data_IF_599380545239
#
_entry.id   IF_599380545239
#
_cell.length_a   1.000
_cell.length_b   1.000
_cell.length_c   1.000
_cell.angle_alpha   90.00
_cell.angle_beta   90.00
_cell.angle_gamma   90.00
#
_symmetry.space_group_name_H-M   'P 1'
#
loop_
_entity.id
_entity.type
_entity.pdbx_description
1 polymer ?
#
# COMPACT_ATOMS: atom_id res chain seq x y z
N UNK A 1 -28.57 -11.03 9.66
CA UNK A 1 -27.53 -11.91 10.38
C UNK A 1 -26.06 -11.31 9.62
N UNK A 2 -25.78 -10.40 10.34
CA UNK A 2 -24.49 -9.67 9.76
C UNK A 2 -23.34 -10.74 9.33
N UNK A 3 -23.20 -10.87 8.27
CA UNK A 3 -21.69 -11.54 8.51
C UNK A 3 -20.79 -10.82 7.91
N UNK A 4 -19.65 -10.91 9.33
CA UNK A 4 -18.43 -9.79 9.22
C UNK A 4 -17.37 -10.80 8.26
N UNK A 5 -17.29 -10.31 7.36
CA UNK A 5 -16.00 -10.97 6.58
C UNK A 5 -15.20 -10.30 6.80
N UNK A 6 -14.06 -10.19 7.80
CA UNK A 6 -12.72 -9.77 7.85
C UNK A 6 -12.12 -9.97 6.71
N UNK A 7 -12.05 -9.43 5.59
CA UNK A 7 -11.19 -9.72 4.60
C UNK A 7 -9.84 -9.10 4.99
N UNK A 8 -9.39 -9.93 5.65
CA UNK A 8 -7.99 -10.11 5.81
C UNK A 8 -7.20 -10.56 4.59
N UNK A 9 -6.69 -9.86 3.57
CA UNK A 9 -5.67 -10.32 2.48
C UNK A 9 -4.83 -11.09 3.12
N UNK A 10 -4.38 -11.81 2.72
CA UNK A 10 -3.58 -13.12 3.37
C UNK A 10 -2.59 -11.87 3.21
N UNK A 11 -1.80 -11.70 4.71
CA UNK A 11 -0.51 -10.65 5.04
C UNK A 11 0.77 -11.23 3.62
N UNK A 12 0.65 -10.98 2.11
CA UNK A 12 1.42 -11.68 1.81
C UNK A 12 2.67 -9.64 1.39
N UNK A 13 3.53 -10.15 1.98
CA UNK A 13 4.29 -9.50 1.90
C UNK A 13 5.40 -10.12 0.54
N UNK A 14 5.75 -9.08 -0.58
CA UNK A 14 6.43 -8.94 -1.18
C UNK A 14 7.71 -8.72 -1.06
N UNK A 15 9.30 -9.11 -1.52
CA UNK A 15 10.08 -8.92 -1.69
C UNK A 15 10.29 -7.75 -2.87
N UNK A 16 11.04 -7.45 -3.20
CA UNK A 16 11.37 -6.51 -3.68
C UNK A 16 13.57 -5.87 -3.64
N UNK A 17 14.26 -6.88 -4.58
CA UNK A 17 15.19 -6.18 -4.57
C UNK A 17 15.87 -4.83 -5.13
N UNK A 18 16.26 -4.05 -4.44
CA UNK A 18 16.71 -2.58 -4.99
C UNK A 18 18.09 -2.98 -5.86
N UNK A 19 18.42 -2.59 -6.91
CA UNK A 19 19.81 -2.66 -7.67
C UNK A 19 19.86 -1.10 -8.46
N UNK A 20 20.28 -0.45 -7.51
CA UNK A 20 20.55 0.74 -8.22
C UNK A 20 21.44 0.88 -9.68
N UNK A 21 21.58 1.70 -11.13
CA UNK A 21 21.61 1.62 -12.14
C UNK A 21 21.56 3.11 -12.50
N UNK A 22 23.01 3.52 -11.65
CA UNK A 22 23.33 4.94 -12.16
C UNK A 22 23.92 5.67 -13.29
N UNK A 23 24.21 4.38 -14.27
CA UNK A 23 24.79 4.56 -15.55
C UNK A 23 23.67 4.60 -16.51
N UNK A 24 22.86 4.04 -16.53
CA UNK A 24 21.69 4.18 -17.44
C UNK A 24 20.65 4.82 -17.47
N UNK A 25 20.33 6.26 -18.42
CA UNK A 25 20.27 7.72 -18.01
C UNK A 25 18.26 7.28 -18.71
N UNK A 26 18.15 6.53 -18.55
CA UNK A 26 16.80 6.13 -19.00
C UNK A 26 16.19 5.05 -18.00
N UNK A 27 16.97 5.05 -16.52
CA UNK A 27 16.57 4.48 -15.51
C UNK A 27 15.62 5.27 -14.92
N UNK A 28 14.28 5.18 -14.80
CA UNK A 28 13.26 5.59 -13.88
C UNK A 28 13.44 4.94 -12.60
N UNK A 29 14.12 5.89 -11.70
CA UNK A 29 14.06 5.34 -10.09
C UNK A 29 12.22 4.49 -9.59
N UNK A 30 11.69 3.65 -10.17
CA UNK A 30 10.51 3.40 -9.96
C UNK A 30 10.43 1.50 -9.39
N UNK A 31 9.62 1.79 -8.38
CA UNK A 31 9.55 0.46 -7.43
C UNK A 31 7.65 0.38 -7.67
N UNK A 32 7.28 -0.98 -7.99
CA UNK A 32 5.80 -1.21 -7.79
C UNK A 32 5.86 -1.85 -6.56
N UNK A 33 4.54 -2.06 -5.91
CA UNK A 33 4.60 -3.06 -4.62
C UNK A 33 3.14 -3.27 -5.10
N UNK A 34 2.80 -4.84 -5.95
CA UNK A 34 1.32 -4.88 -6.32
C UNK A 34 0.44 -5.37 -4.74
N UNK A 35 -0.36 -5.20 -5.05
CA UNK A 35 -1.40 -5.58 -4.03
C UNK A 35 -2.53 -6.24 -5.06
N UNK A 36 -3.13 -7.34 -4.93
CA UNK A 36 -4.48 -7.94 -5.24
C UNK A 36 -5.43 -8.57 -4.03
N UNK A 37 -6.78 -8.07 -3.98
CA UNK A 37 -7.45 -8.67 -3.08
C UNK A 37 -8.88 -8.39 -3.81
N UNK A 38 -9.76 -9.59 -3.27
CA UNK A 38 -10.98 -9.34 -3.37
C UNK A 38 -11.84 -9.53 -2.32
N UNK A 39 -13.18 -8.71 -2.50
CA UNK A 39 -14.03 -8.55 -1.21
C UNK A 39 -15.56 -9.79 -2.05
N UNK A 40 -16.27 -10.27 -0.94
CA UNK A 40 -17.35 -10.90 -1.22
C UNK A 40 -18.12 -10.99 0.26
N UNK A 41 -19.12 -9.95 0.03
CA UNK A 41 -19.97 -9.80 -1.23
C UNK A 41 -19.74 -8.72 -1.36
N UNK A 42 -19.70 -7.99 -2.69
CA UNK A 42 -19.17 -6.70 -3.46
C UNK A 42 -19.73 -5.76 -2.79
N UNK A 43 -18.96 -4.85 -2.15
CA UNK A 43 -19.20 -3.35 -1.36
C UNK A 43 -19.94 -2.67 -2.38
N UNK A 44 -21.02 -2.09 -1.57
CA UNK A 44 -21.44 -0.62 -2.55
C UNK A 44 -20.66 0.52 -1.98
N UNK A 45 -20.30 0.56 -1.11
CA UNK A 45 -18.76 1.59 -0.93
C UNK A 45 -17.46 1.03 -1.04
N UNK A 46 -16.87 2.24 -2.09
CA UNK A 46 -15.56 2.07 -2.40
C UNK A 46 -14.07 1.48 -1.14
N UNK A 47 -13.23 0.41 -1.21
CA UNK A 47 -12.95 0.23 -0.09
C UNK A 47 -11.66 1.35 0.56
N UNK A 48 -11.57 1.74 1.84
CA UNK A 48 -10.31 1.75 2.28
C UNK A 48 -9.16 1.06 1.80
N UNK A 49 -7.81 1.93 1.33
CA UNK A 49 -6.44 1.05 1.00
C UNK A 49 -5.84 2.02 1.84
N UNK A 50 -4.88 1.00 2.36
CA UNK A 50 -4.01 0.90 3.32
C UNK A 50 -2.52 0.46 3.00
N UNK A 51 -1.43 1.16 2.85
CA UNK A 51 0.33 0.22 2.60
C UNK A 51 1.01 1.21 4.10
N UNK A 52 1.19 0.51 4.25
CA UNK A 52 2.36 0.27 5.73
C UNK A 52 3.75 -0.37 5.10
N UNK A 53 4.27 0.11 6.26
CA UNK A 53 6.20 -0.36 5.76
C UNK A 53 6.32 -0.74 7.42
N UNK A 54 6.99 -1.68 7.70
CA UNK A 54 7.98 -1.98 9.03
C UNK A 54 7.47 -3.62 9.08
N UNK A 55 8.23 -4.39 9.93
CA UNK A 55 8.59 -5.83 9.78
C UNK A 55 7.42 -6.57 10.73
N UNK A 56 7.63 -7.70 11.19
CA UNK A 56 6.29 -8.80 11.08
C UNK A 56 4.93 -8.50 12.37
N UNK A 57 6.05 -8.12 13.07
CA UNK A 57 4.65 -7.68 14.14
C UNK A 57 3.81 -6.24 13.43
N UNK A 58 2.32 -6.00 14.05
CA UNK A 58 1.60 -4.98 13.62
C UNK A 58 2.21 -3.50 14.30
N UNK A 59 2.81 -3.94 15.64
CA UNK A 59 3.27 -2.76 16.22
C UNK A 59 4.09 -1.42 15.94
N UNK A 60 4.86 -1.83 15.18
CA UNK A 60 5.82 -1.56 14.08
C UNK A 60 6.03 -1.02 13.14
N UNK A 61 4.17 -0.98 12.35
CA UNK A 61 4.47 -0.62 10.76
C UNK A 61 3.56 0.57 10.98
N UNK A 62 4.62 1.36 10.27
CA UNK A 62 4.10 3.14 10.10
C UNK A 62 2.91 2.96 8.59
N UNK A 63 1.92 3.67 8.48
CA UNK A 63 1.26 3.92 7.54
C UNK A 63 2.08 4.74 7.00
N UNK A 64 2.53 4.35 5.72
CA UNK A 64 3.17 5.49 4.84
C UNK A 64 2.20 5.99 3.84
N UNK A 65 1.25 5.16 3.36
CA UNK A 65 -0.22 6.03 2.58
C UNK A 65 -1.62 5.67 3.09
N UNK A 66 -2.66 5.97 3.12
CA UNK A 66 -3.76 5.93 3.04
C UNK A 66 -4.83 6.65 1.72
N UNK A 67 -5.78 5.84 1.50
CA UNK A 67 -6.87 6.23 0.54
C UNK A 67 -8.07 5.68 0.85
N UNK A 68 -8.68 6.85 2.05
CA UNK A 68 -10.38 6.61 2.72
C UNK A 68 -11.19 6.33 1.58
N UNK A 69 -12.15 5.72 1.93
CA UNK A 69 -13.47 5.08 1.67
C UNK A 69 -14.45 6.33 0.82
N UNK A 70 -14.14 7.74 1.88
CA UNK A 70 -14.24 9.08 1.31
C UNK A 70 -13.84 9.82 -0.03
N UNK A 71 -12.60 9.51 -0.07
CA UNK A 71 -11.78 10.25 -1.07
C UNK A 71 -10.48 10.61 -0.53
N UNK A 72 -10.58 10.70 0.71
CA UNK A 72 -9.55 11.32 1.41
C UNK A 72 -7.92 10.61 1.09
N UNK A 73 -6.89 11.24 0.91
CA UNK A 73 -5.64 10.82 0.85
C UNK A 73 -4.78 11.61 1.63
N UNK A 74 -4.10 10.33 2.43
CA UNK A 74 -2.83 10.42 3.60
C UNK A 74 -1.52 10.14 2.70
N UNK A 75 -0.62 10.89 2.78
CA UNK A 75 0.97 10.27 2.45
C UNK A 75 1.59 10.89 3.78
N UNK A 76 2.47 9.56 4.55
CA UNK A 76 3.60 10.09 5.60
C UNK A 76 4.30 10.83 4.88
N UNK A 77 4.84 12.07 5.32
CA UNK A 77 5.78 13.24 4.93
C UNK A 77 7.08 12.30 4.14
N UNK A 78 8.03 11.67 5.01
CA UNK A 78 8.87 10.89 4.66
C UNK A 78 8.72 10.45 2.67
N UNK A 79 7.22 9.94 2.31
CA UNK A 79 6.85 9.66 1.07
C UNK A 79 6.16 10.91 0.14
N UNK A 80 6.26 11.75 0.67
CA UNK A 80 5.25 12.81 0.06
C UNK A 80 5.79 13.17 -1.22
N UNK A 81 5.06 13.32 -2.56
CA UNK A 81 5.24 13.22 -4.32
C UNK A 81 5.96 12.02 -4.52
N UNK A 82 6.01 11.31 -4.03
CA UNK A 82 6.82 10.00 -4.30
C UNK A 82 5.97 8.83 -4.22
N UNK A 83 5.18 8.68 -3.53
CA UNK A 83 4.23 7.39 -3.77
C UNK A 83 3.25 7.83 -4.05
N UNK A 84 2.31 6.63 -4.88
CA UNK A 84 0.74 6.75 -5.29
C UNK A 84 -0.09 5.57 -5.43
N UNK A 85 -0.92 5.22 -5.56
CA UNK A 85 -2.10 4.27 -5.49
C UNK A 85 -2.99 4.24 -7.21
N UNK A 86 -2.67 4.44 -8.33
CA UNK A 86 -3.22 4.87 -9.25
C UNK A 86 -4.91 3.97 -9.61
N UNK A 87 -5.25 2.69 -8.42
CA UNK A 87 -6.10 2.24 -8.87
C UNK A 87 -6.58 1.57 -7.54
N UNK A 88 -7.73 1.78 -6.74
CA UNK A 88 -8.54 1.36 -5.61
C UNK A 88 -8.37 -0.20 -5.86
N UNK A 89 -9.29 -0.88 -7.31
CA UNK A 89 -9.55 -2.44 -7.58
C UNK A 89 -8.08 -3.02 -7.98
N UNK A 90 -6.99 -2.65 -8.29
CA UNK A 90 -5.65 -3.24 -7.95
C UNK A 90 -4.68 -1.81 -6.84
N UNK A 91 -4.34 -1.59 -6.08
CA UNK A 91 -3.89 -0.96 -5.19
C UNK A 91 -2.72 -1.07 -5.13
N UNK A 92 -1.93 -1.04 -6.42
CA UNK A 92 -0.59 -1.35 -6.25
C UNK A 92 0.25 -0.30 -5.91
N UNK A 93 1.33 0.18 -4.97
CA UNK A 93 1.73 1.03 -4.64
C UNK A 93 2.99 1.28 -5.30
N UNK A 94 2.82 2.87 -6.08
CA UNK A 94 3.76 2.98 -7.18
C UNK A 94 5.11 3.99 -6.11
N UNK A 95 6.10 3.66 -5.94
CA UNK A 95 7.50 4.33 -5.22
C UNK A 95 7.87 5.31 -6.47
N UNK A 96 8.23 6.11 -6.29
CA UNK A 96 9.55 6.83 -7.18
C UNK A 96 10.53 7.81 -6.29
N UNK A 97 11.50 7.88 -7.06
CA UNK A 97 12.65 8.18 -6.10
C UNK A 97 13.05 6.96 -4.82
N UNK A 98 13.15 6.22 -5.30
CA UNK A 98 13.22 5.49 -4.16
C UNK A 98 15.10 5.36 -3.54
N UNK A 99 14.80 5.34 -2.54
CA UNK A 99 16.55 5.78 -1.63
C UNK A 99 16.47 4.52 -0.94
N UNK A 100 17.85 4.88 0.25
CA UNK A 100 18.10 3.63 0.88
C UNK A 100 17.61 3.07 1.77
N UNK A 101 16.59 4.20 2.30
CA UNK A 101 15.84 4.14 3.58
C UNK A 101 14.66 3.60 3.53
N UNK A 102 14.08 3.76 1.96
CA UNK A 102 13.28 2.93 1.92
C UNK A 102 13.02 1.76 1.63
N UNK A 103 14.48 1.18 1.88
CA UNK A 103 14.49 -0.69 1.90
C UNK A 103 13.61 -0.80 3.14
N UNK A 104 12.63 -2.07 2.96
CA UNK A 104 12.08 -2.50 3.97
C UNK A 104 10.77 -3.46 3.50
N UNK A 105 9.94 -3.71 4.17
CA UNK A 105 8.87 -4.78 3.84
C UNK A 105 7.44 -3.94 3.88
N UNK A 106 6.93 -3.97 3.05
CA UNK A 106 5.23 -3.49 2.45
C UNK A 106 4.23 -3.99 2.58
N UNK A 107 3.38 -3.48 3.46
CA UNK A 107 2.14 -4.35 3.79
C UNK A 107 0.63 -3.20 3.15
N UNK A 108 -0.20 -4.40 2.19
CA UNK A 108 -1.33 -3.77 1.83
C UNK A 108 -2.43 -4.47 2.80
N UNK A 109 -3.02 -3.26 2.97
CA UNK A 109 -4.47 -3.79 3.70
C UNK A 109 -5.54 -2.92 2.86
N UNK A 110 -6.37 -3.40 2.79
CA UNK A 110 -8.01 -3.09 2.17
C UNK A 110 -8.95 -3.28 3.08
N UNK A 111 -9.85 -2.38 3.25
CA UNK A 111 -11.14 -2.39 3.99
C UNK A 111 -12.08 -2.16 3.55
N UNK A 112 -13.42 -2.28 4.12
CA UNK A 112 -15.00 -1.87 3.34
C UNK A 112 -15.13 -1.17 4.31
N UNK A 113 -14.58 -0.98 5.68
CA UNK A 113 -15.22 0.44 6.80
C UNK A 113 -13.98 1.23 6.87
N UNK A 114 -14.42 2.40 7.45
CA UNK A 114 -13.71 3.00 7.72
C UNK A 114 -12.90 2.97 9.30
N UNK A 115 -11.88 2.01 9.55
CA UNK A 115 -11.06 1.56 11.18
C UNK A 115 -11.72 2.84 11.91
N UNK A 116 -12.13 2.55 12.98
CA UNK A 116 -12.08 3.98 14.02
C UNK A 116 -10.35 4.18 14.44
N UNK A 117 -10.16 5.41 14.39
CA UNK A 117 -9.25 5.60 14.83
C UNK A 117 -8.57 5.12 15.98
#
# INVERSE_FOLDING_TARGET
>A
AVSITNVTVPNRGSWVVMVARPEDPTWVNRIEFRCEYSISPASATPPTVTWLKGSFGHADRQMIYKWSSSGEVYVHPEFAGRVSVPSRTRPTLVLTDAKLDDWGRYWCRVTNEEQPD
#
